data_IF_584923982655
#
_entry.id   IF_584923982655
#
_cell.length_a   1.000
_cell.length_b   1.000
_cell.length_c   1.000
_cell.angle_alpha   90.00
_cell.angle_beta   90.00
_cell.angle_gamma   90.00
#
_symmetry.space_group_name_H-M   'P 1'
#
loop_
_entity.id
_entity.type
_entity.pdbx_description
1 polymer ?
#
# COMPACT_ATOMS: atom_id res chain seq x y z
N UNK A 1 6.64 -10.99 -9.23
CA UNK A 1 6.33 -10.25 -8.05
C UNK A 1 5.98 -9.18 -7.22
N UNK A 2 7.23 -8.43 -7.45
CA UNK A 2 7.50 -7.42 -7.15
C UNK A 2 5.68 -6.35 -7.80
N UNK A 3 6.03 -6.61 -9.24
CA UNK A 3 4.90 -6.11 -10.28
C UNK A 3 3.37 -5.96 -9.91
N UNK A 4 3.06 -6.83 -9.32
CA UNK A 4 1.43 -7.12 -8.50
C UNK A 4 1.37 -6.63 -7.06
N UNK A 5 2.86 -6.85 -6.50
CA UNK A 5 2.74 -6.12 -5.12
C UNK A 5 2.41 -4.05 -5.20
N UNK A 6 3.39 -3.79 -6.42
CA UNK A 6 3.23 -2.43 -6.63
C UNK A 6 1.95 -1.83 -7.52
N UNK A 7 1.40 -3.04 -8.19
CA UNK A 7 0.16 -2.68 -8.69
C UNK A 7 -0.97 -3.06 -7.03
N UNK A 8 -0.79 -3.32 -6.52
CA UNK A 8 -1.67 -3.38 -4.95
C UNK A 8 -1.58 -1.82 -4.54
N UNK A 9 -0.15 -1.32 -4.26
CA UNK A 9 -0.02 -0.50 -3.55
C UNK A 9 -0.39 0.57 -3.93
N UNK A 10 0.08 0.84 -5.25
CA UNK A 10 -0.80 2.01 -6.13
C UNK A 10 -2.12 2.06 -6.19
N UNK A 11 -3.01 0.89 -6.11
CA UNK A 11 -4.15 0.50 -5.93
C UNK A 11 -4.69 1.34 -4.73
N UNK A 12 -4.10 0.87 -3.89
CA UNK A 12 -4.20 1.52 -2.88
C UNK A 12 -4.44 2.90 -2.00
N UNK A 13 -3.08 3.34 -2.61
CA UNK A 13 -2.46 4.65 -2.56
C UNK A 13 -3.43 5.58 -3.18
N UNK A 14 -4.15 4.99 -4.44
CA UNK A 14 -5.60 5.91 -5.25
C UNK A 14 -6.66 6.09 -4.31
N UNK A 15 -6.81 4.71 -3.55
CA UNK A 15 -7.87 5.16 -2.86
C UNK A 15 -7.96 5.85 -1.64
N UNK A 16 -6.89 6.21 -1.11
CA UNK A 16 -6.28 7.00 0.56
C UNK A 16 -7.05 8.39 -0.13
N UNK A 17 -7.65 9.38 0.70
CA UNK A 17 -7.76 10.77 0.29
C UNK A 17 -6.59 11.40 0.67
N UNK A 18 -6.23 12.52 0.64
CA UNK A 18 -5.05 13.20 0.77
C UNK A 18 -5.40 13.44 2.16
N UNK A 19 -5.72 13.72 3.14
CA UNK A 19 -5.86 13.35 4.94
C UNK A 19 -5.64 12.23 4.96
N UNK A 20 -5.93 10.66 4.37
CA UNK A 20 -5.75 9.80 4.83
C UNK A 20 -3.99 9.42 4.73
N UNK A 21 -3.58 10.03 3.45
CA UNK A 21 -2.31 9.91 2.75
C UNK A 21 -1.40 10.64 4.54
N UNK A 22 -1.40 11.95 4.47
CA UNK A 22 -1.04 12.86 5.71
C UNK A 22 -0.93 11.76 7.00
N UNK A 23 -1.75 11.44 7.20
CA UNK A 23 -2.41 10.56 8.84
C UNK A 23 -1.70 8.90 8.68
N UNK A 24 -1.04 8.44 7.51
CA UNK A 24 -0.60 7.26 7.30
C UNK A 24 0.08 6.88 8.03
N UNK A 25 0.09 5.91 8.67
CA UNK A 25 1.28 5.07 9.49
C UNK A 25 1.58 3.62 9.02
N UNK A 26 2.23 3.49 10.11
CA UNK A 26 3.27 2.12 9.86
C UNK A 26 2.28 0.88 10.55
N UNK A 27 1.56 1.21 11.30
CA UNK A 27 0.34 0.82 11.96
C UNK A 27 -0.51 0.40 10.81
N UNK A 28 -0.67 1.39 9.92
CA UNK A 28 -1.91 1.25 9.10
C UNK A 28 -1.37 0.31 8.15
N UNK A 29 -0.49 0.31 7.45
CA UNK A 29 0.79 -0.34 6.17
C UNK A 29 0.33 -1.89 7.07
N UNK A 30 0.23 -2.54 7.94
CA UNK A 30 0.07 -3.64 8.99
C UNK A 30 -0.88 -4.26 8.87
N UNK A 31 -2.41 -3.16 8.98
CA UNK A 31 -3.55 -3.39 8.89
C UNK A 31 -4.07 -3.80 7.42
N UNK A 32 -3.40 -2.95 6.38
CA UNK A 32 -3.34 -3.18 4.54
C UNK A 32 -3.07 -4.51 4.02
N UNK A 33 -2.14 -4.81 4.83
CA UNK A 33 -1.05 -5.83 4.39
C UNK A 33 -2.21 -7.61 5.02
N UNK A 34 -2.39 -7.15 6.10
CA UNK A 34 -3.45 -7.93 6.94
C UNK A 34 -4.52 -8.53 5.95
N UNK A 35 -5.56 -7.25 5.59
CA UNK A 35 -6.73 -7.28 4.86
C UNK A 35 -6.45 -7.87 3.48
N UNK A 36 -5.39 -7.65 3.19
CA UNK A 36 -4.76 -8.18 1.59
C UNK A 36 -4.36 -9.46 1.64
N UNK A 37 -3.49 -10.07 2.50
CA UNK A 37 -4.08 -11.88 2.89
C UNK A 37 -5.25 -12.09 2.78
N UNK A 38 -6.05 -11.70 3.82
CA UNK A 38 -7.62 -12.10 3.94
C UNK A 38 -8.24 -12.06 2.88
N UNK A 39 -7.89 -11.19 1.82
CA UNK A 39 -8.47 -11.13 0.40
C UNK A 39 -8.51 -12.08 -0.41
N UNK A 40 -7.22 -12.03 -0.65
CA UNK A 40 -6.33 -12.83 -1.66
C UNK A 40 -7.07 -14.53 -0.73
N UNK A 41 -6.75 -15.28 0.78
CA UNK A 41 -7.37 -16.07 0.45
C UNK A 41 -8.66 -16.35 0.36
N UNK A 42 -9.71 -15.58 0.54
CA UNK A 42 -11.37 -15.92 0.56
C UNK A 42 -11.47 -15.92 -1.43
N UNK A 43 -10.17 -14.92 -1.84
CA UNK A 43 -10.31 -15.54 -3.46
C UNK A 43 -9.55 -16.76 -4.09
N UNK A 44 -9.19 -17.66 -3.23
CA UNK A 44 -8.45 -18.83 -3.70
C UNK A 44 -6.96 -18.32 -3.85
N UNK A 45 -6.34 -17.13 -3.99
CA UNK A 45 -5.19 -16.84 -4.34
C UNK A 45 -4.39 -17.29 -3.22
N UNK A 46 -2.96 -17.43 -3.66
CA UNK A 46 -1.72 -17.62 -2.82
C UNK A 46 -1.07 -16.50 -2.17
N UNK A 47 -1.34 -15.95 -0.92
CA UNK A 47 -0.94 -14.43 -0.63
C UNK A 47 0.61 -14.44 -0.74
N UNK A 48 1.12 -13.20 -1.37
CA UNK A 48 2.12 -12.74 -1.79
C UNK A 48 3.14 -12.76 -0.10
N UNK A 49 4.25 -12.55 -0.26
CA UNK A 49 4.82 -12.49 1.35
C UNK A 49 4.85 -10.83 1.22
N UNK A 50 3.42 -10.33 2.09
CA UNK A 50 3.41 -8.97 1.93
C UNK A 50 4.56 -8.08 2.85
N UNK A 51 5.30 -7.53 2.75
CA UNK A 51 5.98 -7.12 4.08
C UNK A 51 5.43 -5.59 4.17
N UNK A 52 4.98 -5.31 5.68
CA UNK A 52 4.39 -3.91 5.87
C UNK A 52 4.85 -2.52 5.71
N UNK A 53 6.93 -2.75 5.96
CA UNK A 53 7.53 -2.05 5.66
C UNK A 53 7.61 -2.01 4.83
N UNK A 54 7.92 -2.40 3.07
CA UNK A 54 7.44 -1.83 2.31
C UNK A 54 6.62 -1.49 2.07
N UNK A 55 5.18 -1.71 2.44
CA UNK A 55 4.13 -1.07 1.96
C UNK A 55 4.29 0.35 2.56
N UNK A 56 4.87 1.10 3.80
CA UNK A 56 5.12 1.84 4.34
C UNK A 56 5.79 2.41 3.33
N UNK A 57 6.99 2.16 3.02
CA UNK A 57 8.23 2.62 2.33
C UNK A 57 7.34 3.34 1.21
N UNK A 58 6.79 2.34 0.38
CA UNK A 58 6.59 2.82 -0.68
C UNK A 58 5.12 3.76 -0.95
N UNK A 59 4.31 3.95 0.31
CA UNK A 59 3.52 4.92 0.04
C UNK A 59 3.63 6.11 0.30
N UNK A 60 4.49 6.18 0.89
CA UNK A 60 5.27 7.24 1.58
C UNK A 60 6.25 7.80 0.24
N UNK A 61 7.27 7.03 -0.43
CA UNK A 61 7.50 7.45 -1.65
C UNK A 61 7.08 8.09 -2.82
N UNK A 62 5.43 7.57 -2.80
CA UNK A 62 4.40 7.96 -4.03
C UNK A 62 4.08 9.27 -3.35
N UNK A 63 3.60 9.31 -1.66
CA UNK A 63 3.38 10.87 -1.63
C UNK A 63 4.36 11.88 -1.59
N UNK A 64 5.98 11.64 -1.46
CA UNK A 64 7.12 12.82 -2.21
C UNK A 64 6.97 12.43 -3.35
N UNK A 65 6.76 11.94 -4.04
CA UNK A 65 6.81 11.94 -5.68
C UNK A 65 5.89 12.75 -5.87
N UNK A 66 4.15 12.58 -5.59
CA UNK A 66 3.12 13.96 -5.69
C UNK A 66 3.51 15.02 -5.64
N UNK A 67 4.06 15.25 -4.45
CA UNK A 67 4.18 16.14 -3.71
C UNK A 67 5.83 17.05 -3.99
N UNK A 68 6.72 16.55 -5.00
CA UNK A 68 7.65 16.82 -6.03
C UNK A 68 7.21 17.16 -7.47
N UNK A 69 6.15 17.01 -7.82
CA UNK A 69 5.36 17.18 -9.01
C UNK A 69 4.74 18.29 -9.20
N UNK A 70 3.81 18.72 -8.22
CA UNK A 70 3.70 19.70 -7.89
C UNK A 70 4.27 21.26 -7.58
N UNK A 71 5.16 21.29 -8.03
CA UNK A 71 6.48 21.98 -8.13
C UNK A 71 6.77 22.88 -9.31
#
# INVERSE_FOLDING_TARGET
>A
MEERMMDVIVEIYNHMDDGDKDAFTLEDAEEMVSDQIKMDKAEGREPLEYDPQFFYDSIVDLMEQDAEDED
#
